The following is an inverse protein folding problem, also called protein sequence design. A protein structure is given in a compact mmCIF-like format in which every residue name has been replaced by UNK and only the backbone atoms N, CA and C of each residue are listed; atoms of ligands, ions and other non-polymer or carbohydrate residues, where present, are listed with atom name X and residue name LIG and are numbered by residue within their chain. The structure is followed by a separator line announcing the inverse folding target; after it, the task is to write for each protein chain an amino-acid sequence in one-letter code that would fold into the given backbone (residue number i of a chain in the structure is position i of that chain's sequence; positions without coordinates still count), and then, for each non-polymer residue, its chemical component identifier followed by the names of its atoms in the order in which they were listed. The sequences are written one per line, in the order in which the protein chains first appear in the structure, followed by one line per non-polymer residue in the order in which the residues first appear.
data_IF_270508174576
#
_entry.id   IF_270508174576
#
_cell.length_a   1.000
_cell.length_b   1.000
_cell.length_c   1.000
_cell.angle_alpha   90.00
_cell.angle_beta   90.00
_cell.angle_gamma   90.00
#
_symmetry.space_group_name_H-M   'P 1'
#
loop_
_entity.id
_entity.type
_entity.pdbx_description
1 polymer ?
#
# COMPACT_ATOMS: atom_id res chain seq x y z
N UNK A 1 67.88 15.66 34.22
CA UNK A 1 68.95 14.82 35.29
C UNK A 1 68.29 13.14 35.26
N UNK A 2 69.59 12.11 34.90
CA UNK A 2 69.72 10.88 34.71
C UNK A 2 69.11 10.32 36.21
N UNK A 3 68.52 9.06 35.68
CA UNK A 3 68.64 8.08 36.61
C UNK A 3 68.33 6.44 35.43
N UNK A 4 69.56 5.58 35.10
CA UNK A 4 69.39 4.32 34.57
C UNK A 4 68.89 3.62 35.68
N UNK A 5 68.94 2.11 35.06
CA UNK A 5 69.14 0.94 35.93
C UNK A 5 67.69 -0.11 36.03
N UNK A 6 67.58 -1.21 35.75
CA UNK A 6 68.45 -2.17 34.65
C UNK A 6 67.64 -3.61 35.35
N UNK A 7 67.51 -4.24 34.12
CA UNK A 7 67.59 -6.01 34.47
C UNK A 7 67.03 -6.60 35.20
N UNK A 8 66.02 -7.38 35.19
CA UNK A 8 66.47 -8.76 35.58
C UNK A 8 65.40 -9.89 34.58
N UNK A 9 65.47 -10.93 34.22
CA UNK A 9 65.37 -11.66 32.96
C UNK A 9 64.61 -13.20 33.90
N UNK A 10 63.77 -13.78 34.03
CA UNK A 10 63.20 -14.61 34.52
C UNK A 10 62.78 -15.67 33.24
N UNK A 11 62.71 -16.65 32.62
CA UNK A 11 62.47 -17.58 31.75
C UNK A 11 61.40 -18.36 32.92
N UNK A 12 60.26 -18.49 32.80
CA UNK A 12 59.19 -19.43 33.28
C UNK A 12 58.80 -20.08 31.86
N UNK A 13 59.63 -21.68 31.29
CA UNK A 13 59.21 -22.25 30.20
C UNK A 13 57.69 -23.33 30.83
N UNK A 14 56.43 -22.76 30.21
CA UNK A 14 55.38 -23.24 30.87
C UNK A 14 54.85 -23.87 29.64
N UNK A 15 55.05 -25.55 28.72
CA UNK A 15 54.26 -25.93 28.34
C UNK A 15 52.65 -25.95 28.55
N UNK A 16 51.92 -25.20 27.60
CA UNK A 16 50.48 -25.88 27.81
C UNK A 16 50.13 -26.38 26.61
N UNK A 17 49.52 -27.18 26.63
CA UNK A 17 49.30 -28.26 25.30
C UNK A 17 47.88 -27.56 25.02
N UNK A 18 47.77 -26.88 23.99
CA UNK A 18 46.61 -26.35 23.06
C UNK A 18 45.86 -27.58 22.62
N UNK A 19 45.02 -28.40 22.89
CA UNK A 19 44.19 -29.28 22.61
C UNK A 19 43.11 -27.86 21.63
N UNK A 20 43.10 -28.37 20.42
CA UNK A 20 42.38 -27.84 18.93
C UNK A 20 40.85 -28.18 19.13
N UNK A 21 39.95 -27.31 20.00
CA UNK A 21 38.43 -27.42 19.56
C UNK A 21 38.62 -26.59 18.37
N UNK A 22 38.18 -27.52 17.44
CA UNK A 22 37.63 -26.27 15.79
C UNK A 22 36.20 -26.47 16.50
N UNK A 23 35.99 -25.38 16.03
CA UNK A 23 34.91 -24.78 16.37
C UNK A 23 34.41 -24.48 14.56
N UNK A 24 34.16 -25.44 14.13
CA UNK A 24 32.96 -25.46 13.04
C UNK A 24 32.07 -24.53 12.71
N UNK A 25 32.23 -23.38 12.29
CA UNK A 25 31.48 -21.80 12.05
C UNK A 25 30.17 -22.21 11.04
N UNK A 26 29.22 -23.00 11.39
CA UNK A 26 27.82 -23.26 10.40
C UNK A 26 27.55 -21.97 10.63
N UNK A 27 27.65 -21.93 8.99
CA UNK A 27 27.23 -20.66 8.61
C UNK A 27 25.41 -20.53 8.40
N UNK A 28 24.21 -20.38 9.33
CA UNK A 28 23.26 -20.72 8.83
C UNK A 28 22.61 -20.37 7.28
N UNK A 29 22.10 -20.90 6.69
CA UNK A 29 21.75 -19.97 5.15
C UNK A 29 20.83 -19.11 5.75
N UNK A 30 21.05 -17.77 5.25
CA UNK A 30 20.00 -16.78 5.18
C UNK A 30 18.94 -17.13 5.14
N UNK A 31 18.16 -17.41 5.55
CA UNK A 31 16.31 -17.45 5.48
C UNK A 31 15.95 -16.24 4.96
N UNK A 32 15.96 -16.51 3.21
CA UNK A 32 15.22 -15.58 1.94
C UNK A 32 13.81 -15.08 3.00
N UNK A 33 13.88 -14.11 3.64
CA UNK A 33 12.55 -13.47 4.18
C UNK A 33 11.50 -13.00 2.86
N UNK A 34 10.86 -14.34 2.34
CA UNK A 34 9.70 -14.22 1.57
C UNK A 34 8.83 -12.43 1.65
N UNK A 35 9.43 -11.82 0.74
CA UNK A 35 8.05 -10.79 0.72
C UNK A 35 7.10 -11.32 0.58
N UNK A 36 6.05 -10.97 1.73
CA UNK A 36 4.89 -10.98 2.08
C UNK A 36 4.06 -10.33 1.26
N UNK A 37 3.93 -11.08 -0.09
CA UNK A 37 2.80 -10.51 -1.01
C UNK A 37 1.36 -9.94 -0.57
N UNK A 38 0.74 -8.30 -0.73
CA UNK A 38 -0.37 -8.29 0.08
C UNK A 38 -1.60 -9.21 0.20
N UNK A 39 -1.79 -9.82 1.14
CA UNK A 39 -3.15 -10.59 0.93
C UNK A 39 -4.15 -10.27 0.22
N UNK A 40 -4.21 -11.12 -1.39
CA UNK A 40 -5.31 -10.56 -2.09
C UNK A 40 -6.31 -11.63 -1.49
N UNK A 41 -7.16 -11.16 -0.76
CA UNK A 41 -8.40 -12.30 -0.52
C UNK A 41 -9.46 -12.27 -1.35
N UNK A 42 -9.75 -13.03 -2.19
CA UNK A 42 -10.86 -12.94 -3.45
C UNK A 42 -12.36 -13.16 -1.96
N UNK A 43 -12.96 -12.06 -2.05
CA UNK A 43 -13.97 -11.85 -1.46
C UNK A 43 -15.45 -12.61 -1.85
N UNK A 44 -15.34 -13.84 -1.51
CA UNK A 44 -16.21 -15.05 -2.42
C UNK A 44 -17.70 -14.40 -3.15
N UNK A 45 -17.28 -15.37 -3.75
CA UNK A 45 -18.65 -15.06 -5.32
C UNK A 45 -19.77 -14.09 -4.73
N UNK A 46 -19.49 -12.90 -5.81
CA UNK A 46 -20.14 -11.41 -5.62
C UNK A 46 -21.65 -11.40 -5.20
N UNK A 47 -21.68 -11.37 -3.89
CA UNK A 47 -23.14 -10.71 -3.10
C UNK A 47 -22.96 -9.50 -2.53
N UNK A 48 -21.90 -9.18 -2.04
CA UNK A 48 -21.78 -7.46 -1.18
C UNK A 48 -22.46 -6.50 -2.03
N UNK A 49 -23.01 -5.88 -1.96
CA UNK A 49 -23.15 -4.62 -2.29
C UNK A 49 -22.69 -3.74 -1.62
N UNK A 50 -21.91 -2.56 -2.98
CA UNK A 50 -21.30 -1.82 -2.62
C UNK A 50 -22.20 -0.40 -1.80
N UNK A 51 -21.44 0.05 -1.16
CA UNK A 51 -22.61 0.94 -0.15
C UNK A 51 -22.48 1.99 -1.08
N UNK A 52 -23.52 2.43 -1.25
CA UNK A 52 -23.83 3.60 -2.29
C UNK A 52 -23.16 5.13 -1.60
N UNK A 53 -22.37 6.39 -1.90
CA UNK A 53 -22.37 7.24 -1.18
C UNK A 53 -22.59 8.26 -1.83
N UNK A 54 -22.73 9.62 -1.12
CA UNK A 54 -21.76 11.52 -2.27
C UNK A 54 -20.99 11.54 -1.13
N UNK A 55 -19.94 12.06 -1.75
CA UNK A 55 -18.94 12.51 -1.11
C UNK A 55 -18.27 13.91 -1.63
N UNK A 56 -17.75 14.65 -0.76
CA UNK A 56 -17.25 16.20 -1.13
C UNK A 56 -15.97 16.05 -2.35
N UNK A 57 -16.22 16.89 -3.44
CA UNK A 57 -15.20 16.29 -3.92
C UNK A 57 -14.05 17.27 -3.74
N UNK A 58 -12.97 16.44 -3.87
CA UNK A 58 -11.34 17.30 -3.18
C UNK A 58 -10.80 18.16 -4.24
N UNK A 59 -10.83 17.51 -5.76
CA UNK A 59 -10.54 18.42 -6.64
C UNK A 59 -11.45 19.90 -7.09
N UNK A 60 -12.67 19.58 -6.37
CA UNK A 60 -13.50 21.08 -6.72
C UNK A 60 -14.37 20.69 -7.58
N UNK A 61 -15.90 21.13 -7.53
CA UNK A 61 -17.09 20.90 -8.47
C UNK A 61 -18.11 20.13 -7.94
N UNK A 62 -19.06 19.24 -8.41
CA UNK A 62 -19.78 18.66 -7.91
C UNK A 62 -19.35 17.52 -6.85
N UNK A 63 -20.03 17.16 -6.20
CA UNK A 63 -19.70 15.58 -5.12
C UNK A 63 -19.87 14.69 -6.18
N UNK A 64 -18.94 14.18 -5.58
CA UNK A 64 -18.24 12.21 -6.24
C UNK A 64 -19.82 11.71 -6.08
N UNK A 65 -20.51 10.72 -6.72
CA UNK A 65 -21.48 9.85 -5.92
C UNK A 65 -21.00 8.39 -6.99
N UNK A 66 -21.24 7.60 -5.98
CA UNK A 66 -20.74 5.63 -6.97
C UNK A 66 -22.47 5.64 -7.52
N UNK A 67 -23.16 5.61 -7.32
CA UNK A 67 -24.71 5.68 -8.27
C UNK A 67 -24.03 6.27 -9.28
N UNK A 68 -23.42 7.23 -9.43
CA UNK A 68 -23.81 7.98 -10.85
C UNK A 68 -22.51 7.37 -11.87
N UNK A 69 -21.98 6.02 -11.53
CA UNK A 69 -21.13 5.40 -12.19
C UNK A 69 -21.90 3.81 -12.33
N UNK A 70 -23.12 3.68 -11.99
CA UNK A 70 -23.51 2.29 -12.26
C UNK A 70 -23.15 2.20 -13.74
N UNK A 71 -23.17 1.24 -14.27
CA UNK A 71 -22.97 0.04 -15.23
C UNK A 71 -21.66 0.40 -16.14
N UNK A 72 -20.74 1.00 -15.05
CA UNK A 72 -19.07 0.64 -15.07
C UNK A 72 -18.39 -0.35 -14.06
N UNK A 73 -17.23 -0.61 -14.49
CA UNK A 73 -16.69 -1.16 -13.11
C UNK A 73 -15.28 -0.03 -12.56
N UNK A 74 -16.08 -0.20 -11.18
CA UNK A 74 -15.47 0.52 -10.38
C UNK A 74 -14.07 0.41 -9.40
N UNK A 75 -13.14 1.14 -9.21
CA UNK A 75 -12.03 0.56 -8.40
C UNK A 75 -11.97 2.21 -7.57
N UNK A 76 -12.45 1.98 -6.21
CA UNK A 76 -12.84 2.40 -5.38
C UNK A 76 -11.50 2.57 -4.47
N UNK A 77 -10.46 3.41 -4.32
CA UNK A 77 -8.76 3.44 -3.01
C UNK A 77 -9.23 4.55 -2.26
N UNK A 78 -8.84 3.83 -1.18
CA UNK A 78 -8.90 4.88 0.16
C UNK A 78 -7.53 4.99 0.38
N UNK A 79 -7.02 6.46 0.46
CA UNK A 79 -5.24 6.61 -0.13
C UNK A 79 -4.95 7.84 1.15
N UNK A 80 -4.09 8.48 1.09
CA UNK A 80 -3.93 9.65 1.66
C UNK A 80 -2.71 10.39 1.51
N UNK A 81 -2.42 11.72 1.71
CA UNK A 81 -1.13 12.48 0.64
C UNK A 81 0.05 12.26 1.61
N UNK A 82 0.00 11.32 2.55
CA UNK A 82 1.42 11.52 3.27
C UNK A 82 1.59 9.88 3.24
N UNK A 83 0.82 8.76 2.86
CA UNK A 83 0.98 7.41 2.50
C UNK A 83 2.04 7.15 1.68
N UNK A 84 3.38 6.71 1.56
CA UNK A 84 4.53 6.02 0.60
C UNK A 84 3.73 5.11 -0.63
N UNK A 85 3.38 4.33 -0.17
CA UNK A 85 2.67 3.04 -0.54
C UNK A 85 2.11 3.33 -1.86
N UNK A 86 0.67 4.35 -1.03
CA UNK A 86 -0.22 5.39 -1.82
C UNK A 86 0.09 6.18 -3.18
N UNK A 87 1.20 6.86 -2.42
CA UNK A 87 1.79 8.00 -3.24
C UNK A 87 2.29 6.92 -5.18
N UNK A 88 3.03 5.43 -4.60
CA UNK A 88 3.28 4.91 -5.37
C UNK A 88 2.66 4.10 -6.40
N UNK A 89 1.59 4.17 -6.16
CA UNK A 89 0.20 2.97 -6.89
C UNK A 89 -0.53 4.76 -7.64
N UNK A 90 -0.79 5.76 -7.18
CA UNK A 90 -1.16 6.54 -8.06
C UNK A 90 -1.13 6.55 -9.40
N UNK A 91 0.19 6.30 -9.91
CA UNK A 91 0.45 6.05 -11.61
C UNK A 91 -0.19 5.24 -12.26
N UNK A 92 -0.33 3.87 -11.20
CA UNK A 92 -1.13 3.14 -12.14
C UNK A 92 -2.34 3.29 -12.49
N UNK A 93 -3.22 3.86 -11.13
CA UNK A 93 -4.44 4.37 -11.31
C UNK A 93 -5.03 5.28 -12.51
N UNK A 94 -3.63 6.26 -12.55
CA UNK A 94 -3.67 7.15 -13.77
C UNK A 94 -3.90 6.60 -15.06
N UNK A 95 -2.93 5.02 -15.18
CA UNK A 95 -2.94 4.71 -16.66
C UNK A 95 -3.88 4.05 -16.68
N UNK A 96 -4.90 3.38 -15.57
CA UNK A 96 -5.70 2.32 -15.81
C UNK A 96 -7.22 3.09 -16.08
N UNK A 97 -7.16 4.60 -15.53
CA UNK A 97 -8.10 5.59 -15.72
C UNK A 97 -8.24 6.44 -17.10
N UNK A 98 -7.08 6.17 -17.84
CA UNK A 98 -6.64 6.72 -19.39
C UNK A 98 -7.26 5.60 -19.97
N UNK A 99 -6.49 4.19 -20.25
CA UNK A 99 -6.24 3.20 -20.54
C UNK A 99 -7.99 2.31 -21.32
N UNK A 100 -8.94 2.73 -19.57
CA UNK A 100 -9.95 2.03 -19.79
C UNK A 100 -11.17 3.22 -19.52
N UNK A 101 -11.34 4.44 -19.55
CA UNK A 101 -11.90 5.41 -18.94
C UNK A 101 -13.47 5.60 -19.42
N UNK A 102 -13.43 4.59 -20.20
CA UNK A 102 -15.19 4.36 -20.87
C UNK A 102 -15.75 3.56 -19.90
N UNK A 103 -14.96 2.40 -19.85
CA UNK A 103 -15.76 1.14 -19.31
C UNK A 103 -15.37 1.01 -17.64
N UNK A 104 -14.41 1.81 -17.50
CA UNK A 104 -14.03 1.48 -15.58
C UNK A 104 -14.05 2.84 -15.66
N UNK A 105 -14.09 3.07 -14.07
CA UNK A 105 -13.99 4.75 -13.04
C UNK A 105 -12.78 3.91 -12.19
N UNK A 106 -11.95 4.88 -11.74
CA UNK A 106 -11.16 5.07 -10.63
C UNK A 106 -11.72 6.29 -9.92
N UNK A 107 -11.87 6.02 -8.19
CA UNK A 107 -12.52 6.73 -7.54
C UNK A 107 -11.76 6.66 -6.71
N UNK A 108 -10.66 7.77 -5.97
CA UNK A 108 -10.18 8.24 -5.16
C UNK A 108 -10.60 8.99 -4.00
N UNK A 109 -10.83 7.95 -2.57
CA UNK A 109 -11.07 8.60 -1.41
C UNK A 109 -10.01 8.72 -0.54
N UNK A 110 -9.75 10.20 -0.44
CA UNK A 110 -8.91 10.53 0.58
C UNK A 110 -9.24 10.51 2.06
N UNK A 111 -8.52 10.03 3.07
CA UNK A 111 -8.65 9.61 4.46
C UNK A 111 -7.63 10.46 5.65
N UNK A 112 -7.19 11.73 4.44
CA UNK A 112 -6.39 12.95 5.07
C UNK A 112 -6.97 13.55 6.68
N UNK A 113 -6.63 13.75 7.31
CA UNK A 113 -7.09 14.21 8.49
C UNK A 113 -7.37 15.68 8.66
N UNK A 114 -8.08 16.53 9.37
CA UNK A 114 -7.67 18.05 9.57
C UNK A 114 -6.21 18.62 9.42
N UNK A 115 -5.24 17.98 9.69
CA UNK A 115 -4.20 18.34 9.55
C UNK A 115 -3.31 18.35 7.92
N UNK A 116 -3.80 17.45 7.02
CA UNK A 116 -3.14 17.14 5.88
C UNK A 116 -4.58 17.15 4.99
N UNK A 117 -5.59 17.68 5.04
CA UNK A 117 -6.85 17.54 4.01
C UNK A 117 -6.45 19.14 3.20
N UNK A 118 -5.99 19.60 3.42
CA UNK A 118 -5.64 21.19 2.83
C UNK A 118 -4.57 20.88 1.82
N UNK A 119 -4.33 19.42 1.48
CA UNK A 119 -2.51 19.41 0.87
C UNK A 119 -3.48 18.69 -0.21
N UNK A 120 -4.26 18.07 -0.15
CA UNK A 120 -5.33 17.00 -1.08
C UNK A 120 -5.09 17.42 -2.61
N UNK A 121 -5.90 19.05 -2.68
CA UNK A 121 -5.93 19.47 -3.84
C UNK A 121 -4.77 20.01 -4.58
N UNK A 122 -4.00 20.60 -3.54
CA UNK A 122 -2.27 20.42 -4.33
C UNK A 122 -1.92 19.18 -4.92
N UNK A 123 -2.01 18.32 -4.19
CA UNK A 123 -1.51 16.65 -4.46
C UNK A 123 -2.22 16.10 -6.08
N UNK A 124 -2.98 16.69 -5.79
CA UNK A 124 -3.89 16.20 -7.10
C UNK A 124 -3.36 16.63 -8.59
N UNK A 125 -3.34 18.29 -8.37
CA UNK A 125 -2.99 18.69 -9.28
C UNK A 125 -1.37 18.38 -9.51
N UNK A 126 -0.41 18.46 -8.41
CA UNK A 126 1.11 17.91 -8.59
C UNK A 126 1.29 16.33 -9.30
N UNK A 127 0.46 15.62 -9.13
CA UNK A 127 0.23 13.92 -9.68
C UNK A 127 0.01 14.15 -10.80
N UNK A 128 -0.88 14.90 -11.31
CA UNK A 128 -1.60 15.05 -12.47
C UNK A 128 -3.36 13.88 -12.08
N UNK A 129 -3.51 13.73 -11.11
CA UNK A 129 -4.24 12.86 -10.89
C UNK A 129 -5.53 13.24 -12.21
N UNK A 130 -6.31 11.64 -12.94
CA UNK A 130 -7.17 12.07 -13.95
C UNK A 130 -8.37 11.38 -13.99
N UNK A 131 -8.73 11.08 -12.13
CA UNK A 131 -10.11 10.70 -11.96
C UNK A 131 -10.67 11.33 -10.93
N UNK A 132 -12.04 11.31 -10.39
CA UNK A 132 -12.47 11.80 -8.89
C UNK A 132 -11.67 11.75 -8.08
N UNK A 133 -11.43 12.34 -7.37
CA UNK A 133 -11.43 12.29 -5.74
C UNK A 133 -11.92 12.88 -4.82
N UNK A 134 -13.00 12.23 -3.90
CA UNK A 134 -13.53 12.69 -2.73
C UNK A 134 -12.44 12.90 -1.52
N UNK A 135 -13.56 13.35 -0.38
CA UNK A 135 -12.93 13.52 0.88
C UNK A 135 -13.45 12.35 1.65
N UNK A 136 -13.14 11.33 2.32
CA UNK A 136 -13.61 10.44 3.09
C UNK A 136 -14.44 11.05 4.36
N UNK A 137 -15.36 10.26 4.59
CA UNK A 137 -16.06 10.67 6.30
C UNK A 137 -16.22 9.79 6.86
N UNK A 138 -16.82 9.32 8.10
CA UNK A 138 -16.86 8.49 9.29
C UNK A 138 -17.60 7.22 8.70
N UNK A 139 -18.76 7.71 7.75
CA UNK A 139 -20.09 6.72 7.40
C UNK A 139 -19.34 6.09 6.35
N UNK A 140 -18.08 6.16 4.98
CA UNK A 140 -18.33 5.51 4.32
C UNK A 140 -17.29 4.68 4.72
N UNK A 141 -16.12 5.06 5.52
CA UNK A 141 -14.90 4.00 6.51
C UNK A 141 -15.59 3.25 7.06
N UNK A 142 -16.67 3.20 7.55
CA UNK A 142 -17.49 2.31 8.13
C UNK A 142 -18.06 1.22 7.72
N UNK A 143 -18.84 1.94 6.47
CA UNK A 143 -19.49 0.90 5.14
C UNK A 143 -18.59 0.35 4.60
N UNK A 144 -17.78 0.76 4.62
CA UNK A 144 -16.36 -0.42 3.47
C UNK A 144 -15.26 -1.21 4.41
N UNK A 145 -16.24 -1.86 5.52
CA UNK A 145 -15.69 -2.18 6.25
C UNK A 145 -14.67 -2.32 7.62
N UNK A 146 -14.34 -0.49 8.01
CA UNK A 146 -13.15 0.06 8.64
C UNK A 146 -12.04 -0.03 8.20
N UNK A 147 -11.72 1.13 7.08
CA UNK A 147 -10.22 1.08 6.58
C UNK A 147 -9.06 1.43 7.31
N UNK A 148 -8.97 0.30 8.48
CA UNK A 148 -7.32 -0.03 9.12
C UNK A 148 -6.08 0.34 8.37
N UNK A 149 -5.68 -0.22 7.27
CA UNK A 149 -4.80 0.36 6.29
C UNK A 149 -5.11 0.92 4.97
N UNK A 150 -4.80 1.91 4.68
CA UNK A 150 -3.69 2.44 3.29
C UNK A 150 -2.57 1.90 2.43
N UNK A 151 -2.72 1.68 0.93
CA UNK A 151 -4.23 1.67 0.74
C UNK A 151 -4.70 0.87 0.42
N UNK A 152 -6.06 0.84 0.64
CA UNK A 152 -7.58 -0.29 0.21
C UNK A 152 -8.04 -0.07 -0.66
N UNK A 153 -8.02 -0.63 -1.32
CA UNK A 153 -9.07 -0.43 -2.74
C UNK A 153 -10.18 -1.95 -3.05
N UNK A 154 -10.57 -1.57 -3.47
CA UNK A 154 -12.33 -2.44 -3.63
C UNK A 154 -12.27 -2.27 -5.45
N UNK A 155 -12.58 -3.61 -6.07
CA UNK A 155 -13.07 -3.51 -7.43
C UNK A 155 -15.11 -3.57 -7.29
N UNK A 156 -15.37 -3.03 -7.82
CA UNK A 156 -17.17 -3.01 -7.59
C UNK A 156 -16.95 -3.34 -9.17
N UNK A 157 -18.27 -4.53 -9.30
CA UNK A 157 -19.00 -4.83 -10.80
C UNK A 157 -19.91 -3.45 -11.43
N UNK A 158 -20.17 -3.72 -12.60
CA UNK A 158 -21.26 -2.80 -13.43
C UNK A 158 -22.48 -2.84 -12.91
N UNK A 159 -22.80 -4.25 -11.82
CA UNK A 159 -24.16 -4.11 -10.90
C UNK A 159 -24.07 -3.64 -9.70
N UNK A 160 -22.36 -2.73 -9.36
CA UNK A 160 -22.10 -2.62 -7.84
C UNK A 160 -22.61 -3.37 -6.96
N UNK A 161 -21.68 -4.83 -7.47
CA UNK A 161 -20.88 -5.40 -6.54
C UNK A 161 -20.03 -5.67 -6.36
N UNK A 162 -19.46 -5.46 -4.80
CA UNK A 162 -18.25 -6.30 -4.68
C UNK A 162 -17.07 -7.00 -5.05
N UNK A 163 -16.46 -7.13 -5.93
CA UNK A 163 -16.28 -8.16 -6.35
C UNK A 163 -14.63 -8.66 -6.50
N UNK A 164 -13.63 -8.08 -5.46
CA UNK A 164 -12.43 -7.91 -4.99
C UNK A 164 -12.34 -6.86 -4.35
N UNK A 165 -11.33 -7.07 -2.62
CA UNK A 165 -10.87 -5.92 -1.99
C UNK A 165 -9.24 -6.42 -1.64
N UNK A 166 -8.39 -5.58 -1.69
CA UNK A 166 -6.96 -5.08 -2.00
C UNK A 166 -6.52 -4.89 -0.63
N UNK A 167 -6.20 -5.02 0.25
CA UNK A 167 -4.88 -4.21 1.17
C UNK A 167 -3.77 -4.26 0.93
N UNK A 168 -3.10 -2.94 0.91
CA UNK A 168 -1.43 -2.73 0.39
C UNK A 168 -1.46 -2.21 -0.89
N UNK A 169 -0.41 -1.76 -1.51
CA UNK A 169 -0.17 -1.68 -2.84
C UNK A 169 -0.05 -3.08 -3.29
N UNK A 170 -1.07 -2.91 -4.56
CA UNK A 170 -0.43 -4.24 -5.45
C UNK A 170 -0.48 -4.07 -6.96
N UNK A 171 0.12 -4.65 -7.72
CA UNK A 171 0.82 -4.48 -9.07
C UNK A 171 -0.61 -3.93 -10.11
N UNK A 172 -0.43 -3.35 -10.82
CA UNK A 172 -1.22 -2.84 -12.34
C UNK A 172 -2.20 -4.25 -12.88
N UNK A 173 -1.45 -5.19 -12.93
CA UNK A 173 -1.76 -6.41 -13.76
C UNK A 173 -3.16 -6.68 -12.90
N UNK A 174 -2.89 -6.64 -11.36
CA UNK A 174 -4.09 -7.52 -10.37
C UNK A 174 -5.58 -6.47 -11.09
N UNK A 175 -5.40 -5.10 -11.21
CA UNK A 175 -6.42 -4.65 -11.51
C UNK A 175 -7.13 -5.21 -13.11
N UNK A 176 -5.88 -5.02 -13.86
CA UNK A 176 -6.09 -5.47 -15.43
C UNK A 176 -7.26 -6.77 -15.24
N UNK A 177 -6.29 -7.39 -14.57
CA UNK A 177 -7.09 -8.80 -14.68
C UNK A 177 -8.09 -8.96 -14.07
N UNK A 178 -8.70 -8.21 -13.01
CA UNK A 178 -10.34 -7.84 -12.45
C UNK A 178 -10.81 -7.12 -14.10
N UNK A 179 -10.48 -6.18 -14.43
CA UNK A 179 -11.30 -5.85 -15.51
C UNK A 179 -11.23 -6.33 -16.21
N UNK A 180 -10.88 -7.41 -17.18
CA UNK A 180 -10.85 -8.19 -17.72
C UNK A 180 -11.73 -9.19 -17.74
N UNK A 181 -12.14 -9.84 -16.59
CA UNK A 181 -13.23 -10.77 -16.22
C UNK A 181 -14.35 -10.12 -15.80
N UNK A 182 -14.74 -9.13 -16.04
CA UNK A 182 -15.30 -8.13 -15.66
C UNK A 182 -16.28 -7.52 -17.21
N UNK A 183 -15.82 -8.01 -18.38
CA UNK A 183 -15.85 -7.16 -19.30
C UNK A 183 -17.42 -8.14 -19.85
#
# INVERSE_FOLDING_TARGET
MKIKFALAALLVVSLIAFTSCSKKTETKPVENKKTEQPETKPLGTGTEKAADFTLKNAGGGMDVKLSDYKGKVVILDFWATWCPPCRKGIPDLIELQKKYGDKVVVIGVSVDDQNTIGEVPGFIKSMNINYPVAYANSEIAAAYGGIEAIPTSFIIDQDGNIVEKHVGLVDISVYENAINQLK
#
